data_IF_838901117164
#
_entry.id   IF_838901117164
#
_cell.length_a   1.000
_cell.length_b   1.000
_cell.length_c   1.000
_cell.angle_alpha   90.00
_cell.angle_beta   90.00
_cell.angle_gamma   90.00
#
_symmetry.space_group_name_H-M   'P 1'
#
loop_
_entity.id
_entity.type
_entity.pdbx_description
1 polymer ?
#
# COMPACT_ATOMS: atom_id res chain seq x y z
N UNK A 1 -2.63 -11.19 -6.03
CA UNK A 1 -1.91 -10.45 -4.78
C UNK A 1 -1.92 -10.89 -3.11
N UNK A 2 -2.65 -10.36 -2.51
CA UNK A 2 -3.35 -10.79 -0.75
C UNK A 2 -3.95 -11.43 -0.79
N UNK A 3 -3.58 -12.72 -1.51
CA UNK A 3 -3.93 -14.23 -1.48
C UNK A 3 -2.99 -14.78 -1.26
N UNK A 4 -2.23 -14.41 -1.85
CA UNK A 4 -0.55 -15.29 -2.40
C UNK A 4 -0.02 -14.73 -1.06
N UNK A 5 0.53 -13.86 -0.59
CA UNK A 5 1.76 -13.02 0.32
C UNK A 5 1.05 -13.16 1.89
N UNK A 6 1.74 -13.29 2.57
CA UNK A 6 1.88 -12.94 4.04
C UNK A 6 2.37 -11.63 4.68
N UNK A 7 1.53 -11.22 5.30
CA UNK A 7 1.83 -10.34 5.98
C UNK A 7 2.27 -10.10 7.30
N UNK A 8 3.29 -8.38 7.88
CA UNK A 8 3.13 -8.64 8.94
C UNK A 8 2.80 -8.54 9.45
N UNK A 9 2.36 -9.05 11.34
CA UNK A 9 1.40 -8.68 12.23
C UNK A 9 2.02 -9.08 13.82
N UNK A 10 1.38 -8.29 14.37
CA UNK A 10 1.45 -8.21 16.01
C UNK A 10 2.60 -6.78 16.36
N UNK A 11 3.48 -7.20 17.24
CA UNK A 11 4.02 -5.73 17.80
C UNK A 11 5.54 -5.93 17.00
N UNK A 12 5.95 -4.61 16.24
CA UNK A 12 7.29 -4.54 15.72
C UNK A 12 8.31 -4.57 17.24
N UNK A 13 9.57 -5.14 17.08
CA UNK A 13 10.65 -4.79 17.51
C UNK A 13 11.40 -3.66 16.52
N UNK A 14 11.78 -2.60 17.45
CA UNK A 14 12.25 -1.13 17.37
C UNK A 14 13.71 -1.45 17.22
N UNK A 15 14.41 -1.81 16.00
CA UNK A 15 16.13 -1.75 15.77
C UNK A 15 16.86 -0.27 15.62
N UNK A 16 17.43 -0.01 16.87
CA UNK A 16 18.39 1.51 16.29
C UNK A 16 19.71 1.35 16.62
N UNK A 17 20.25 -0.38 17.33
CA UNK A 17 21.11 0.11 17.57
C UNK A 17 22.12 -0.29 16.58
N UNK A 18 23.07 0.31 16.49
CA UNK A 18 24.45 0.09 15.19
C UNK A 18 24.64 -1.54 14.88
N UNK A 19 25.44 -1.45 15.82
CA UNK A 19 25.78 -3.09 15.77
C UNK A 19 24.77 -4.60 15.56
N UNK A 20 23.49 -4.51 15.48
CA UNK A 20 22.47 -5.29 15.09
C UNK A 20 22.16 -4.56 13.57
N UNK A 21 21.76 -3.55 13.21
CA UNK A 21 21.74 -2.68 11.84
C UNK A 21 22.43 -3.13 11.40
N UNK A 22 24.28 -3.65 11.90
CA UNK A 22 24.96 -4.00 10.65
C UNK A 22 25.43 -5.30 10.20
N UNK A 23 24.59 -6.10 10.85
CA UNK A 23 24.64 -7.34 10.81
C UNK A 23 23.34 -7.91 10.12
N UNK A 24 22.25 -6.35 8.90
CA UNK A 24 21.30 -6.65 8.15
C UNK A 24 22.09 -7.53 6.71
N UNK A 25 21.50 -8.55 6.40
CA UNK A 25 21.77 -9.12 5.06
C UNK A 25 20.52 -9.65 4.02
N UNK A 26 21.02 -9.43 3.04
CA UNK A 26 19.99 -9.93 2.02
C UNK A 26 20.22 -11.01 1.40
N UNK A 27 19.93 -12.37 1.48
CA UNK A 27 20.03 -13.52 0.87
C UNK A 27 18.46 -14.23 0.08
N UNK A 28 19.04 -14.36 -1.16
CA UNK A 28 17.69 -14.43 -2.07
C UNK A 28 15.99 -13.79 -1.77
N UNK A 29 16.44 -12.93 -1.96
CA UNK A 29 15.09 -11.85 -1.90
C UNK A 29 14.92 -11.81 -0.44
N UNK A 30 15.49 -12.12 0.71
CA UNK A 30 14.81 -11.74 1.82
C UNK A 30 15.72 -11.22 3.23
N UNK A 31 15.42 -10.68 3.81
CA UNK A 31 16.48 -9.89 4.57
C UNK A 31 16.58 -10.43 5.87
N UNK A 32 17.64 -10.40 6.40
CA UNK A 32 17.70 -11.48 7.68
C UNK A 32 18.30 -10.38 8.85
N UNK A 33 18.31 -9.98 9.96
CA UNK A 33 19.24 -9.31 10.81
C UNK A 33 19.32 -10.42 11.94
N UNK A 34 20.98 -10.65 12.12
CA UNK A 34 21.29 -11.47 13.55
C UNK A 34 21.10 -13.31 12.86
N UNK A 35 20.91 -13.54 11.91
CA UNK A 35 20.67 -14.76 10.97
C UNK A 35 19.21 -14.84 10.89
N UNK A 36 18.13 -14.54 11.88
CA UNK A 36 16.63 -14.71 11.56
C UNK A 36 15.91 -13.65 10.48
N UNK A 37 14.80 -14.56 10.05
CA UNK A 37 14.28 -13.71 8.62
C UNK A 37 13.46 -12.27 9.53
N UNK A 38 13.44 -11.70 8.78
CA UNK A 38 12.86 -10.42 9.08
C UNK A 38 12.00 -9.77 7.90
N UNK A 39 11.02 -8.88 8.25
CA UNK A 39 9.96 -8.13 7.36
C UNK A 39 9.96 -6.58 8.79
N UNK A 40 9.28 -5.88 7.89
CA UNK A 40 9.24 -4.61 8.51
C UNK A 40 9.20 -3.35 7.50
N UNK A 41 9.08 -2.31 8.01
CA UNK A 41 10.09 -1.10 7.70
C UNK A 41 11.31 -0.55 7.75
N UNK A 42 11.94 -0.46 6.71
CA UNK A 42 13.10 -0.03 7.33
C UNK A 42 13.66 1.26 6.86
N UNK A 43 14.38 2.30 7.41
CA UNK A 43 15.10 3.61 7.15
C UNK A 43 16.60 3.08 6.69
N UNK A 44 16.89 3.82 5.11
CA UNK A 44 17.78 3.20 4.81
C UNK A 44 18.29 4.26 4.06
N UNK A 45 19.81 4.51 3.91
CA UNK A 45 20.52 4.59 2.23
C UNK A 45 20.62 4.12 1.35
N UNK A 46 20.30 4.39 0.21
CA UNK A 46 20.39 3.17 -1.12
C UNK A 46 20.99 3.87 -2.36
N UNK A 47 21.83 3.11 -3.18
CA UNK A 47 22.34 3.81 -4.45
C UNK A 47 21.26 3.12 -5.15
N UNK A 48 20.80 3.93 -5.98
CA UNK A 48 20.07 3.05 -7.29
C UNK A 48 21.14 2.99 -8.99
N UNK A 49 20.45 1.96 -9.23
CA UNK A 49 21.18 1.83 -10.80
C UNK A 49 21.23 2.70 -11.74
N UNK A 50 22.06 3.44 -12.37
CA UNK A 50 22.06 4.36 -13.98
C UNK A 50 21.41 3.72 -14.60
N UNK A 51 19.00 3.69 -14.70
CA UNK A 51 19.20 3.08 -15.39
C UNK A 51 18.01 4.26 -15.61
N UNK A 52 17.13 4.25 -16.79
CA UNK A 52 16.16 5.57 -16.77
C UNK A 52 14.81 5.18 -16.02
N UNK A 53 14.33 4.29 -15.50
CA UNK A 53 13.31 4.06 -14.58
C UNK A 53 13.89 2.77 -13.70
N UNK A 54 14.47 2.96 -12.77
CA UNK A 54 14.78 2.03 -11.87
C UNK A 54 13.72 1.49 -11.16
N UNK A 55 13.70 0.61 -9.78
CA UNK A 55 12.86 0.14 -9.49
C UNK A 55 11.56 0.68 -8.33
N UNK A 56 13.08 1.27 -7.15
CA UNK A 56 12.27 2.02 -5.73
C UNK A 56 11.76 3.22 -6.22
N UNK A 57 10.66 3.58 -5.51
CA UNK A 57 10.50 5.20 -5.74
C UNK A 57 10.43 5.94 -4.26
N UNK A 58 10.79 7.14 -4.55
CA UNK A 58 11.09 8.54 -3.63
C UNK A 58 10.37 9.40 -3.77
N UNK A 59 9.54 10.34 -2.78
CA UNK A 59 8.97 11.22 -2.54
C UNK A 59 9.63 12.96 -2.52
N UNK A 60 9.10 13.68 -3.32
CA UNK A 60 9.44 14.75 -3.11
C UNK A 60 7.59 15.73 -3.48
N UNK A 61 7.82 16.31 -2.12
CA UNK A 61 6.47 17.77 -2.54
C UNK A 61 5.19 16.66 -2.64
N UNK A 62 5.03 15.61 -1.98
CA UNK A 62 4.02 14.65 -1.59
C UNK A 62 3.74 13.76 -3.41
N UNK A 63 5.04 14.18 -4.12
CA UNK A 63 4.51 13.18 -5.27
C UNK A 63 5.43 12.17 -5.21
N UNK A 64 5.36 10.52 -5.74
CA UNK A 64 6.04 9.60 -5.97
C UNK A 64 6.82 9.80 -7.25
N UNK A 65 8.27 9.29 -6.86
CA UNK A 65 9.64 9.52 -8.43
C UNK A 65 9.78 8.07 -8.48
N UNK A 66 10.38 8.06 -9.87
CA UNK A 66 11.50 6.41 -9.77
C UNK A 66 12.58 7.63 -10.40
N UNK A 67 13.79 7.28 -9.68
CA UNK A 67 14.78 8.04 -10.00
C UNK A 67 15.97 7.38 -9.74
N UNK A 68 17.39 7.26 -10.94
CA UNK A 68 18.79 7.11 -10.22
C UNK A 68 19.55 8.01 -9.72
N UNK A 69 18.90 9.22 -9.33
CA UNK A 69 19.74 10.18 -8.20
C UNK A 69 18.61 11.34 -7.72
N UNK A 70 19.04 10.98 -6.16
CA UNK A 70 17.98 12.13 -5.44
C UNK A 70 18.84 13.73 -5.89
N UNK A 71 19.99 14.03 -5.78
CA UNK A 71 20.31 15.45 -6.42
C UNK A 71 19.30 16.39 -7.29
N UNK A 72 19.77 15.12 -8.86
CA UNK A 72 18.83 15.54 -9.91
C UNK A 72 17.35 15.90 -9.47
N UNK A 73 16.43 14.73 -8.91
CA UNK A 73 15.31 15.24 -8.48
C UNK A 73 15.56 16.23 -7.61
N UNK A 74 16.08 16.30 -6.52
CA UNK A 74 16.13 17.86 -5.47
C UNK A 74 16.29 19.08 -6.57
N UNK A 75 16.97 19.13 -7.27
CA UNK A 75 17.80 20.26 -7.96
C UNK A 75 16.35 20.96 -9.14
N UNK A 76 15.38 19.38 -9.48
CA UNK A 76 14.54 19.83 -10.68
C UNK A 76 14.84 19.82 -11.92
N UNK A 77 16.46 18.96 -12.07
CA UNK A 77 17.01 19.15 -13.02
C UNK A 77 16.58 17.99 -14.47
N UNK A 78 16.83 18.68 -15.40
CA UNK A 78 16.12 18.35 -16.87
C UNK A 78 17.11 17.48 -17.88
N UNK A 79 18.60 17.55 -17.48
CA UNK A 79 19.82 17.01 -18.18
C UNK A 79 19.74 15.80 -17.74
N UNK A 80 21.14 15.16 -18.64
CA UNK A 80 21.82 13.89 -17.69
C UNK A 80 22.30 14.52 -16.83
N UNK A 81 22.08 13.18 -15.74
CA UNK A 81 22.75 13.44 -14.34
C UNK A 81 24.09 12.77 -14.31
N UNK A 82 25.12 13.82 -13.85
CA UNK A 82 26.34 13.94 -13.96
C UNK A 82 27.04 13.72 -12.17
N UNK A 83 26.20 13.35 -11.75
CA UNK A 83 26.46 13.47 -9.73
C UNK A 83 26.98 11.95 -10.10
N UNK A 84 27.78 12.17 -8.68
CA UNK A 84 28.71 10.82 -8.06
C UNK A 84 27.78 10.42 -7.59
N UNK A 85 28.02 9.21 -6.79
CA UNK A 85 27.28 7.69 -6.30
C UNK A 85 26.97 8.52 -4.88
N UNK A 86 27.59 9.64 -4.34
CA UNK A 86 26.64 9.42 -2.59
C UNK A 86 25.93 10.85 -2.89
N UNK A 87 25.89 11.75 -4.26
CA UNK A 87 25.17 12.57 -4.86
C UNK A 87 23.52 11.85 -4.81
N UNK A 88 23.77 10.70 -5.66
CA UNK A 88 22.96 10.19 -6.17
C UNK A 88 22.37 9.21 -5.49
N UNK A 89 22.77 9.17 -4.41
CA UNK A 89 21.98 7.94 -3.30
C UNK A 89 20.67 8.83 -2.81
N UNK A 90 19.83 7.83 -1.99
CA UNK A 90 18.83 7.88 -1.67
C UNK A 90 18.71 7.91 -0.36
N UNK A 91 17.49 8.26 0.56
CA UNK A 91 17.36 8.06 2.28
C UNK A 91 15.99 8.16 2.40
N UNK A 92 15.63 7.39 2.65
CA UNK A 92 14.23 6.90 2.50
C UNK A 92 13.55 5.95 3.69
N UNK A 93 12.02 5.50 3.71
CA UNK A 93 11.99 4.65 4.41
C UNK A 93 11.14 3.56 3.07
N UNK A 94 11.57 2.36 3.43
CA UNK A 94 10.75 1.01 2.49
C UNK A 94 10.78 -0.23 3.08
N UNK A 95 9.96 -0.98 2.41
CA UNK A 95 9.48 -2.08 3.09
C UNK A 95 11.02 -3.07 2.94
N UNK A 96 11.10 -3.87 3.93
CA UNK A 96 11.85 -5.12 3.81
C UNK A 96 12.43 -6.16 2.21
N UNK A 97 10.98 -6.27 2.29
CA UNK A 97 10.64 -7.14 0.83
C UNK A 97 11.34 -6.06 -0.05
N UNK A 98 10.69 -4.62 -0.76
CA UNK A 98 11.46 -3.92 -1.69
C UNK A 98 12.72 -3.97 -1.36
N UNK A 99 13.43 -3.44 -0.73
CA UNK A 99 14.79 -3.14 -0.82
C UNK A 99 15.60 -4.81 -1.18
N UNK A 100 15.03 -5.77 -0.28
CA UNK A 100 15.61 -7.40 -0.90
C UNK A 100 15.39 -7.20 -2.53
N UNK A 101 14.61 -7.12 -2.87
CA UNK A 101 14.10 -7.32 -4.67
C UNK A 101 14.93 -6.40 -5.07
N UNK A 102 14.85 -4.92 -4.60
CA UNK A 102 15.79 -4.09 -5.46
C UNK A 102 17.12 -4.46 -5.43
N UNK A 103 18.11 -4.57 -4.27
CA UNK A 103 19.07 -5.37 -4.22
C UNK A 103 19.13 -6.33 -4.88
N UNK A 104 18.89 -8.03 -4.77
CA UNK A 104 19.01 -8.48 -5.15
C UNK A 104 18.44 -8.47 -7.37
N UNK A 105 17.33 -8.29 -7.38
CA UNK A 105 17.15 -8.50 -9.07
C UNK A 105 17.16 -6.94 -9.52
N UNK A 106 17.42 -5.86 -8.94
CA UNK A 106 17.42 -4.58 -10.07
C UNK A 106 18.65 -3.71 -9.57
N UNK A 107 19.90 -4.46 -9.05
CA UNK A 107 20.56 -3.68 -9.31
C UNK A 107 21.18 -2.32 -8.01
N UNK A 108 20.55 -2.14 -7.09
CA UNK A 108 20.78 -1.63 -6.50
C UNK A 108 21.57 -2.18 -5.27
N UNK A 109 22.08 -0.82 -4.34
CA UNK A 109 23.04 -1.61 -2.98
C UNK A 109 22.66 -0.75 -2.03
N UNK A 110 22.70 -1.68 -0.58
CA UNK A 110 22.04 -1.07 0.62
C UNK A 110 23.77 -0.25 0.76
N UNK A 111 23.33 0.72 1.27
CA UNK A 111 24.87 1.75 1.85
C UNK A 111 24.92 1.89 3.65
N UNK A 112 23.61 2.18 3.91
CA UNK A 112 23.11 1.73 5.33
C UNK A 112 21.82 1.77 5.91
N UNK A 113 21.86 1.12 7.22
CA UNK A 113 20.71 1.22 7.73
C UNK A 113 20.93 2.04 9.18
N UNK A 114 19.65 2.89 8.91
CA UNK A 114 19.46 3.92 10.36
C UNK A 114 18.68 3.42 11.67
N UNK A 115 17.42 2.60 10.73
CA UNK A 115 16.11 2.19 11.71
C UNK A 115 15.39 1.22 10.81
N UNK A 116 14.89 0.36 12.14
CA UNK A 116 14.60 -1.06 11.11
C UNK A 116 13.49 -1.46 12.35
N UNK A 117 12.29 -1.16 11.62
CA UNK A 117 10.54 -1.78 12.40
C UNK A 117 10.61 -3.26 11.71
N UNK A 118 11.29 -4.17 12.96
CA UNK A 118 11.41 -5.62 12.57
C UNK A 118 9.84 -6.31 12.66
N UNK A 119 8.90 -7.16 12.08
CA UNK A 119 8.30 -7.86 12.88
C UNK A 119 8.94 -9.11 12.91
N UNK A 120 8.34 -10.13 13.46
CA UNK A 120 8.48 -12.22 13.94
C UNK A 120 7.70 -13.04 13.24
N UNK A 121 6.16 -12.61 12.81
CA UNK A 121 5.02 -13.07 12.50
C UNK A 121 4.70 -12.49 11.38
N UNK A 122 4.02 -13.48 10.57
CA UNK A 122 3.72 -13.22 9.12
C UNK A 122 2.29 -14.02 8.89
N UNK A 123 1.38 -13.77 8.78
CA UNK A 123 0.08 -14.50 8.52
C UNK A 123 -0.62 -14.14 7.05
N UNK A 124 -1.27 -14.92 6.10
CA UNK A 124 -2.21 -14.01 5.19
C UNK A 124 -3.75 -13.88 5.43
N UNK A 125 -3.75 -12.69 6.31
CA UNK A 125 -4.74 -12.11 6.86
C UNK A 125 -5.81 -11.87 6.10
N UNK A 126 -5.80 -11.34 4.59
CA UNK A 126 -6.32 -11.09 3.69
C UNK A 126 -6.94 -11.92 2.96
N UNK A 127 -6.91 -12.97 2.94
CA UNK A 127 -7.01 -15.00 2.48
C UNK A 127 -8.28 -14.81 2.23
N UNK A 128 -8.98 -15.12 3.31
CA UNK A 128 -10.60 -15.56 3.81
C UNK A 128 -11.22 -14.48 2.38
N UNK A 129 -11.13 -13.00 3.19
CA UNK A 129 -11.65 -11.81 2.57
C UNK A 129 -11.37 -11.77 1.28
N UNK A 130 -10.37 -12.17 0.71
CA UNK A 130 -10.13 -11.83 -0.71
C UNK A 130 -11.28 -12.92 -1.76
N UNK A 131 -10.61 -13.90 -1.16
CA UNK A 131 -11.21 -15.24 -1.66
C UNK A 131 -12.40 -15.35 -1.36
N UNK A 132 -13.34 -14.59 -0.62
CA UNK A 132 -14.77 -14.50 -0.97
C UNK A 132 -15.59 -13.81 -1.74
N UNK A 133 -14.58 -12.31 -1.91
CA UNK A 133 -14.80 -11.34 -2.64
C UNK A 133 -14.76 -11.79 -4.16
N UNK A 134 -13.74 -12.27 -4.42
CA UNK A 134 -13.27 -12.29 -5.19
C UNK A 134 -14.54 -13.55 -5.79
N UNK A 135 -14.43 -14.32 -5.55
CA UNK A 135 -15.34 -15.60 -6.14
C UNK A 135 -16.66 -15.21 -6.32
N UNK A 136 -16.99 -14.08 -5.30
CA UNK A 136 -18.85 -13.76 -6.17
C UNK A 136 -18.39 -12.42 -6.89
N UNK A 137 -17.16 -11.89 -6.92
CA UNK A 137 -16.93 -10.86 -8.40
C UNK A 137 -16.93 -12.03 -9.65
N UNK A 138 -16.38 -12.86 -9.75
CA UNK A 138 -16.21 -13.33 -11.08
C UNK A 138 -17.92 -14.26 -10.95
N UNK A 139 -18.63 -14.72 -9.96
CA UNK A 139 -19.96 -15.02 -9.89
C UNK A 139 -20.53 -14.01 -10.94
N UNK A 140 -20.78 -12.83 -10.28
CA UNK A 140 -21.71 -11.89 -10.89
C UNK A 140 -21.20 -11.14 -12.25
N UNK A 141 -20.03 -11.80 -12.86
CA UNK A 141 -19.38 -11.18 -13.98
C UNK A 141 -20.10 -11.55 -15.17
N UNK A 142 -20.86 -13.41 -14.70
CA UNK A 142 -21.04 -14.27 -15.74
C UNK A 142 -19.81 -14.95 -16.43
N UNK A 143 -20.13 -15.87 -17.01
CA UNK A 143 -19.32 -16.70 -18.09
C UNK A 143 -18.45 -15.79 -19.05
N UNK A 144 -17.50 -15.88 -19.57
CA UNK A 144 -16.87 -15.29 -20.92
C UNK A 144 -17.70 -15.71 -21.85
N UNK A 145 -17.62 -14.64 -22.89
CA UNK A 145 -18.71 -15.03 -24.22
C UNK A 145 -18.17 -15.42 -25.47
N UNK A 146 -16.67 -16.19 -25.07
CA UNK A 146 -16.32 -17.56 -26.00
C UNK A 146 -16.77 -18.86 -24.95
N UNK A 147 -17.16 -18.91 -23.62
CA UNK A 147 -17.71 -20.03 -23.22
C UNK A 147 -19.26 -20.15 -23.44
N UNK A 148 -19.81 -21.22 -24.26
CA UNK A 148 -21.46 -21.50 -23.86
C UNK A 148 -21.53 -22.94 -24.32
N UNK A 149 -20.89 -23.80 -23.93
CA UNK A 149 -21.47 -25.21 -23.88
C UNK A 149 -21.45 -25.39 -21.85
N UNK A 150 -22.11 -26.29 -21.59
CA UNK A 150 -21.88 -26.91 -20.39
C UNK A 150 -20.53 -27.12 -19.84
N UNK A 151 -19.87 -28.22 -20.79
CA UNK A 151 -18.91 -28.67 -20.56
C UNK A 151 -17.72 -27.79 -20.46
N UNK A 152 -17.53 -26.81 -21.10
CA UNK A 152 -16.73 -25.46 -21.53
C UNK A 152 -17.16 -24.73 -19.90
N UNK A 153 -18.17 -24.66 -19.72
CA UNK A 153 -18.48 -23.56 -18.06
C UNK A 153 -17.66 -24.96 -16.63
N UNK A 154 -17.66 -26.23 -16.78
CA UNK A 154 -17.32 -26.81 -15.55
C UNK A 154 -15.87 -26.85 -15.81
N UNK A 155 -15.24 -26.78 -17.09
CA UNK A 155 -13.51 -26.44 -16.63
C UNK A 155 -13.13 -24.89 -17.17
N UNK A 156 -14.32 -24.35 -17.09
CA UNK A 156 -13.62 -22.94 -17.05
C UNK A 156 -13.88 -22.74 -15.18
N UNK A 157 -14.59 -23.19 -14.50
CA UNK A 157 -15.20 -23.43 -12.97
C UNK A 157 -13.93 -23.84 -12.63
N UNK A 158 -13.74 -25.18 -13.13
CA UNK A 158 -11.98 -25.73 -12.51
C UNK A 158 -10.91 -25.18 -12.76
N UNK A 159 -10.78 -24.66 -13.46
CA UNK A 159 -9.40 -23.65 -13.84
C UNK A 159 -9.68 -22.66 -12.79
N UNK A 160 -10.35 -22.16 -12.61
CA UNK A 160 -10.24 -20.77 -11.95
C UNK A 160 -10.05 -21.62 -10.38
N UNK A 161 -11.09 -22.46 -10.03
CA UNK A 161 -10.95 -22.67 -8.33
C UNK A 161 -9.60 -23.41 -8.05
N UNK A 162 -8.87 -24.11 -9.08
CA UNK A 162 -7.64 -24.45 -8.82
C UNK A 162 -6.43 -23.02 -8.96
N UNK A 163 -6.71 -22.13 -9.47
CA UNK A 163 -5.40 -21.10 -10.00
C UNK A 163 -5.85 -20.50 -8.60
N UNK A 164 -6.97 -20.66 -8.38
CA UNK A 164 -7.33 -19.10 -7.04
C UNK A 164 -7.82 -20.17 -5.62
N UNK A 165 -7.48 -21.06 -5.69
CA UNK A 165 -7.76 -22.19 -4.45
C UNK A 165 -9.14 -22.23 -3.87
N UNK A 166 -10.26 -21.89 -4.67
CA UNK A 166 -11.39 -21.73 -4.18
C UNK A 166 -12.06 -22.99 -4.06
N UNK A 167 -11.50 -23.41 -2.37
CA UNK A 167 -12.05 -25.44 -2.22
C UNK A 167 -13.10 -25.00 -1.25
N UNK A 168 -13.55 -24.12 -0.48
CA UNK A 168 -14.58 -24.30 0.64
C UNK A 168 -15.53 -23.80 -0.44
N UNK A 169 -16.78 -24.06 0.77
CA UNK A 169 -18.22 -24.32 0.01
C UNK A 169 -19.13 -22.73 -0.34
N UNK A 170 -18.63 -21.70 0.34
CA UNK A 170 -18.44 -20.37 0.16
C UNK A 170 -17.84 -19.81 -1.30
N UNK A 171 -17.17 -20.35 -1.79
CA UNK A 171 -15.93 -19.72 -2.32
C UNK A 171 -15.75 -20.69 -3.93
N UNK A 172 -15.92 -21.91 -3.71
CA UNK A 172 -15.91 -23.08 -5.05
C UNK A 172 -17.38 -22.40 -6.08
N UNK A 173 -16.52 -22.56 -7.06
CA UNK A 173 -17.20 -21.88 -7.93
C UNK A 173 -17.78 -23.14 -8.93
N UNK A 174 -19.12 -23.07 -9.20
CA UNK A 174 -19.63 -23.75 -10.11
C UNK A 174 -20.87 -23.04 -10.69
N UNK A 175 -20.71 -24.14 -12.12
CA UNK A 175 -21.86 -23.38 -13.47
C UNK A 175 -23.00 -22.53 -12.67
N UNK A 176 -24.15 -23.51 -11.99
CA UNK A 176 -25.49 -22.88 -11.53
C UNK A 176 -25.10 -21.30 -10.71
N UNK A 177 -24.19 -21.01 -9.85
CA UNK A 177 -24.13 -19.91 -9.19
C UNK A 177 -23.67 -19.00 -10.43
N UNK A 178 -23.55 -18.67 -11.43
CA UNK A 178 -23.04 -17.74 -12.09
C UNK A 178 -24.40 -16.93 -12.48
N UNK A 179 -24.59 -15.64 -12.09
CA UNK A 179 -26.13 -14.85 -12.58
C UNK A 179 -25.30 -13.10 -12.28
N UNK A 180 -25.01 -13.04 -13.87
CA UNK A 180 -24.97 -11.54 -14.28
C UNK A 180 -25.54 -10.73 -13.54
N UNK A 181 -24.58 -9.96 -13.09
CA UNK A 181 -25.28 -8.47 -11.76
C UNK A 181 -24.73 -7.48 -12.08
N UNK A 182 -24.68 -6.31 -12.51
CA UNK A 182 -23.86 -5.44 -12.92
C UNK A 182 -23.30 -4.50 -11.43
N UNK A 183 -24.32 -4.24 -10.87
CA UNK A 183 -24.51 -3.57 -9.52
C UNK A 183 -23.43 -4.10 -8.80
N UNK A 184 -24.25 -5.90 -7.96
CA UNK A 184 -23.51 -6.48 -7.35
C UNK A 184 -22.01 -6.44 -7.60
N UNK A 185 -21.81 -7.00 -8.95
CA UNK A 185 -20.43 -6.99 -9.25
C UNK A 185 -19.53 -5.65 -8.89
N UNK A 186 -20.13 -4.59 -9.30
CA UNK A 186 -19.28 -3.60 -9.20
C UNK A 186 -19.31 -3.04 -7.05
N UNK A 187 -20.22 -3.50 -6.27
CA UNK A 187 -20.49 -3.17 -4.90
C UNK A 187 -18.98 -4.26 -4.56
N UNK A 188 -18.94 -5.45 -5.40
CA UNK A 188 -17.75 -6.67 -4.83
C UNK A 188 -16.70 -5.71 -5.08
N UNK A 189 -16.56 -5.35 -6.08
CA UNK A 189 -15.54 -4.37 -6.71
C UNK A 189 -14.79 -3.48 -5.91
N UNK A 190 -15.69 -2.42 -5.40
CA UNK A 190 -15.48 -1.97 -4.17
C UNK A 190 -15.20 -2.01 -2.82
N UNK A 191 -15.50 -3.15 -2.80
CA UNK A 191 -15.11 -4.25 -1.30
C UNK A 191 -14.02 -4.76 -1.50
N UNK A 192 -13.26 -5.06 -2.22
CA UNK A 192 -12.14 -5.65 -2.44
C UNK A 192 -11.08 -4.32 -2.38
N UNK A 193 -11.36 -3.24 -3.31
CA UNK A 193 -10.36 -1.97 -3.33
C UNK A 193 -10.44 -1.37 -1.57
N UNK A 194 -11.70 -1.64 -1.10
CA UNK A 194 -11.60 -1.15 0.39
C UNK A 194 -10.36 -1.04 1.28
N UNK A 195 -9.90 -2.31 1.41
CA UNK A 195 -9.25 -2.73 1.78
C UNK A 195 -7.89 -2.14 1.89
N UNK A 196 -7.29 -1.70 0.50
CA UNK A 196 -6.06 -0.43 0.61
C UNK A 196 -6.34 0.97 1.34
N UNK A 197 -7.84 1.19 0.31
CA UNK A 197 -7.69 2.54 1.00
C UNK A 197 -7.75 2.77 2.73
N UNK A 198 -8.05 1.69 3.32
CA UNK A 198 -8.91 1.68 4.31
C UNK A 198 -7.24 1.56 5.24
N UNK A 199 -6.59 0.35 5.02
CA UNK A 199 -5.15 0.40 5.29
C UNK A 199 -4.16 1.61 5.29
N UNK A 200 -4.28 2.31 4.30
CA UNK A 200 -3.78 3.70 3.79
C UNK A 200 -4.02 4.92 4.35
N UNK A 201 -5.37 4.45 5.12
CA UNK A 201 -6.32 6.06 5.04
C UNK A 201 -5.03 7.02 6.27
N UNK A 202 -4.88 8.53 5.93
CA UNK A 202 -4.33 9.04 6.81
C UNK A 202 -5.09 9.62 7.95
N UNK A 203 -4.64 9.68 8.95
CA UNK A 203 -5.25 9.82 10.21
C UNK A 203 -5.22 12.07 10.52
N UNK A 204 -4.74 12.47 9.79
CA UNK A 204 -4.63 13.82 9.79
C UNK A 204 -5.85 14.39 8.57
N UNK A 205 -6.74 13.56 8.24
CA UNK A 205 -8.10 14.19 7.16
C UNK A 205 -8.81 14.55 8.30
N UNK A 206 -8.73 15.96 6.92
CA UNK A 206 -9.77 17.29 7.10
C UNK A 206 -10.93 16.70 7.53
N UNK A 207 -11.94 17.20 8.55
CA UNK A 207 -13.48 17.14 8.28
C UNK A 207 -14.17 18.35 7.91
N UNK A 208 -15.05 17.76 6.83
CA UNK A 208 -16.00 19.21 6.14
C UNK A 208 -16.86 19.03 7.47
N UNK A 209 -17.51 20.04 7.85
CA UNK A 209 -18.67 20.83 8.85
C UNK A 209 -19.45 21.52 7.60
N UNK A 210 -20.73 21.78 8.15
CA UNK A 210 -21.81 22.57 7.71
C UNK A 210 -22.41 23.34 8.42
N UNK A 211 -22.44 24.21 8.52
CA UNK A 211 -23.14 24.98 10.40
C UNK A 211 -23.58 26.34 9.63
N UNK A 212 -24.67 26.36 10.51
CA UNK A 212 -26.05 26.57 10.34
C UNK A 212 -26.36 28.22 11.13
N UNK A 213 -25.02 28.30 12.30
CA UNK A 213 -25.05 29.28 13.55
C UNK A 213 -23.81 30.15 13.65
N UNK A 214 -23.88 31.39 13.96
CA UNK A 214 -22.67 32.05 14.66
C UNK A 214 -21.89 31.42 15.55
N UNK A 215 -22.79 31.32 16.29
CA UNK A 215 -22.20 30.67 17.70
C UNK A 215 -21.39 29.26 18.02
N UNK A 216 -21.66 28.34 16.77
CA UNK A 216 -21.17 27.27 16.78
C UNK A 216 -19.95 27.29 15.92
N UNK A 217 -19.66 28.40 14.78
CA UNK A 217 -18.51 28.88 13.78
C UNK A 217 -17.83 29.45 15.21
N UNK A 218 -18.35 30.31 15.91
CA UNK A 218 -17.70 31.11 16.98
C UNK A 218 -17.05 30.06 17.86
N UNK A 219 -17.43 28.74 18.32
CA UNK A 219 -16.76 27.95 19.12
C UNK A 219 -16.29 27.15 18.56
N UNK A 220 -16.15 27.09 16.98
CA UNK A 220 -15.06 26.20 16.57
C UNK A 220 -13.92 26.08 16.54
N UNK A 221 -14.28 28.13 16.27
CA UNK A 221 -12.85 29.06 16.13
C UNK A 221 -12.18 28.97 16.82
N UNK A 222 -12.52 29.09 18.01
CA UNK A 222 -12.12 29.33 19.27
C UNK A 222 -11.43 27.76 20.32
N UNK A 223 -11.94 26.91 19.48
CA UNK A 223 -11.66 25.61 19.83
C UNK A 223 -9.70 24.86 19.28
N UNK A 224 -9.26 25.16 20.50
CA UNK A 224 -7.49 24.89 20.12
C UNK A 224 -7.42 23.53 19.44
N UNK A 225 -8.63 22.21 19.61
CA UNK A 225 -8.41 21.00 18.87
C UNK A 225 -8.36 21.32 17.42
N UNK A 226 -8.91 22.22 16.71
CA UNK A 226 -9.18 22.39 15.41
C UNK A 226 -8.22 23.44 14.93
N UNK A 227 -7.56 23.09 13.81
CA UNK A 227 -7.45 24.56 12.31
C UNK A 227 -8.14 24.50 11.68
N UNK A 228 -8.73 25.55 11.12
CA UNK A 228 -9.55 26.02 9.67
C UNK A 228 -8.66 25.96 8.55
N UNK A 229 -9.03 25.12 7.83
CA UNK A 229 -8.07 25.28 6.68
C UNK A 229 -8.86 25.86 5.61
N UNK A 230 -10.35 25.84 5.81
CA UNK A 230 -11.12 26.22 4.37
C UNK A 230 -12.03 26.65 5.22
N UNK A 231 -12.79 27.73 4.59
CA UNK A 231 -14.33 28.29 4.85
C UNK A 231 -15.06 29.29 3.97
N UNK A 232 -15.93 28.79 3.74
CA UNK A 232 -16.75 29.59 2.74
C UNK A 232 -18.49 29.31 2.84
N UNK A 233 -18.81 30.37 2.48
CA UNK A 233 -20.21 30.43 2.68
C UNK A 233 -20.92 29.89 1.40
N UNK A 234 -22.03 29.46 1.38
CA UNK A 234 -22.95 28.74 0.92
C UNK A 234 -24.62 29.61 1.16
N UNK A 235 -24.54 30.27 0.31
CA UNK A 235 -25.71 30.94 -0.17
C UNK A 235 -25.57 31.48 1.34
N UNK A 236 -27.34 32.07 1.69
CA UNK A 236 -27.12 33.17 2.57
C UNK A 236 -26.97 32.47 4.44
N UNK A 237 -27.45 31.32 4.34
CA UNK A 237 -27.31 31.21 6.41
C UNK A 237 -26.76 29.90 6.24
N UNK A 238 -25.47 29.27 5.20
CA UNK A 238 -24.62 28.04 5.45
C UNK A 238 -22.93 28.51 5.23
N UNK A 239 -22.55 27.75 6.44
CA UNK A 239 -21.00 28.31 6.15
C UNK A 239 -20.12 26.91 5.64
N UNK A 240 -19.80 26.48 4.64
CA UNK A 240 -18.92 25.62 4.88
C UNK A 240 -17.29 25.68 5.30
N UNK A 241 -17.22 24.48 6.25
CA UNK A 241 -15.94 24.75 7.09
C UNK A 241 -15.27 23.30 6.78
N UNK A 242 -13.53 23.65 6.57
CA UNK A 242 -13.20 22.52 6.77
C UNK A 242 -11.57 22.55 8.05
N UNK A 243 -11.81 21.86 8.41
CA UNK A 243 -11.31 22.25 9.79
C UNK A 243 -10.23 20.00 9.45
N UNK A 244 -9.30 20.54 10.45
CA UNK A 244 -7.70 19.61 10.82
C UNK A 244 -7.56 19.48 12.17
N UNK A 245 -7.40 18.83 12.80
CA UNK A 245 -7.14 18.55 14.19
C UNK A 245 -5.48 19.73 14.12
N UNK A 246 -5.07 20.63 15.34
CA UNK A 246 -4.09 20.64 15.40
C UNK A 246 -2.88 19.63 16.37
N UNK A 247 -1.73 19.36 16.07
CA UNK A 247 -0.75 18.92 16.28
C UNK A 247 -0.78 18.43 18.12
N UNK A 248 -0.59 17.19 18.40
CA UNK A 248 -0.63 16.90 19.85
C UNK A 248 -2.53 16.55 19.77
N UNK A 249 -3.44 16.83 19.04
CA UNK A 249 -4.90 16.72 19.22
C UNK A 249 -5.09 15.51 18.11
N UNK A 250 -4.33 14.50 17.73
CA UNK A 250 -4.27 14.17 16.74
C UNK A 250 -5.51 12.53 16.82
N UNK A 251 -6.58 12.36 16.47
CA UNK A 251 -6.93 10.65 16.08
C UNK A 251 -6.33 9.42 16.36
N UNK A 252 -5.43 8.72 16.91
CA UNK A 252 -5.13 7.83 16.49
C UNK A 252 -5.78 6.56 15.49
N UNK A 253 -5.88 7.03 14.54
CA UNK A 253 -6.69 5.81 13.74
C UNK A 253 -6.35 4.32 13.67
N UNK A 254 -6.99 3.80 14.53
CA UNK A 254 -7.12 2.55 15.08
C UNK A 254 -7.71 1.57 14.01
N UNK A 255 -8.04 2.12 12.92
CA UNK A 255 -8.45 1.28 11.13
C UNK A 255 -7.38 1.18 11.06
N UNK A 256 -6.40 1.85 10.50
CA UNK A 256 -5.49 1.95 9.34
C UNK A 256 -4.17 1.45 9.99
N UNK A 257 -3.46 0.63 9.20
CA UNK A 257 -1.97 0.41 9.62
C UNK A 257 -1.28 0.30 8.46
N UNK A 258 -0.31 1.28 8.54
CA UNK A 258 0.53 1.85 7.14
C UNK A 258 1.40 0.94 7.12
N UNK A 259 1.73 -0.26 7.86
CA UNK A 259 2.65 -1.22 7.49
C UNK A 259 2.20 -2.08 6.27
N UNK A 260 1.16 -2.25 6.39
CA UNK A 260 -0.10 -3.12 5.86
C UNK A 260 -0.32 -2.68 4.70
N UNK A 261 -0.69 -0.99 4.53
CA UNK A 261 -0.90 -0.15 3.01
C UNK A 261 0.89 -0.34 2.78
N UNK A 262 1.57 -0.35 3.07
CA UNK A 262 3.21 -0.18 2.50
C UNK A 262 3.56 -1.52 1.69
N UNK A 263 2.59 -2.76 2.47
CA UNK A 263 3.26 -4.31 2.10
C UNK A 263 2.33 -4.32 0.92
N UNK A 264 0.97 -3.58 0.78
CA UNK A 264 0.33 -4.26 -0.22
C UNK A 264 0.23 -3.54 -1.55
N UNK A 265 1.13 -2.04 -1.30
CA UNK A 265 1.58 -1.67 -2.44
C UNK A 265 2.98 -2.25 -3.24
N UNK A 266 3.91 -2.64 -2.00
CA UNK A 266 4.94 -3.11 -1.98
C UNK A 266 4.78 -4.23 -2.82
N UNK A 267 4.19 -5.15 -3.03
CA UNK A 267 4.00 -6.94 -3.39
C UNK A 267 3.68 -6.24 -4.66
N UNK A 268 2.56 -5.16 -4.85
CA UNK A 268 1.69 -5.10 -6.13
C UNK A 268 3.31 -3.92 -7.22
N UNK A 269 4.03 -3.65 -6.68
CA UNK A 269 4.97 -3.23 -7.19
C UNK A 269 6.35 -4.63 -8.01
N UNK A 270 6.38 -4.56 -6.84
CA UNK A 270 7.31 -6.22 -7.67
C UNK A 270 6.73 -7.15 -8.33
N UNK A 271 5.43 -7.58 -8.66
CA UNK A 271 4.49 -8.24 -9.35
C UNK A 271 4.35 -7.48 -10.49
N UNK A 272 4.19 -6.11 -10.70
CA UNK A 272 4.26 -5.36 -12.16
C UNK A 272 5.79 -5.22 -12.26
N UNK A 273 6.63 -5.35 -11.84
CA UNK A 273 7.68 -4.98 -11.75
C UNK A 273 8.42 -7.06 -12.86
N UNK A 274 8.15 -7.60 -12.23
CA UNK A 274 7.72 -9.04 -12.98
C UNK A 274 7.54 -9.16 -13.85
N UNK A 275 6.57 -8.57 -14.22
CA UNK A 275 5.64 -8.70 -15.62
C UNK A 275 4.67 -9.89 -14.94
N UNK A 276 3.83 -10.01 -13.93
CA UNK A 276 3.17 -11.19 -13.38
C UNK A 276 1.56 -10.41 -13.43
N UNK A 277 1.81 -9.09 -13.76
CA UNK A 277 0.20 -8.07 -13.71
C UNK A 277 0.05 -7.76 -15.04
#
# INVERSE_FOLDING_TARGET
MAIKYSFPIGEPEHILHPDKLNTIEIREGTMYCENKHIEGLIFCKILPPQKLIPFLMTRKEGKSYSVCCNAWLMENNVDMCTHNDEERAITDCYTCNEIAFAVEKCGYQLLKVYELLAYSKFEKIFSKFMTFFASQKIRYSGFPSDIKTEEEMKLYCNSINQKMGFNHKFTKLIPQDFKTNIIRRNLVKEALNSILGKMSQDSHVSSNLIIESEDELQRLVQNPIYKIDYLQTVGEKLVHVQVKRNEGFERINRRACLTLGAYITSYSRIEMFEGKI
#
